data_IF_322706351740
#
_entry.id   IF_322706351740
#
_cell.length_a   1.000
_cell.length_b   1.000
_cell.length_c   1.000
_cell.angle_alpha   90.00
_cell.angle_beta   90.00
_cell.angle_gamma   90.00
#
_symmetry.space_group_name_H-M   'P 1'
#
loop_
_entity.id
_entity.type
_entity.pdbx_description
1 polymer ?
#
# COMPACT_ATOMS: atom_id res chain seq x y z
N UNK A 1 -49.26 -7.65 -5.18
CA UNK A 1 -47.88 -8.12 -4.63
C UNK A 1 -46.77 -7.29 -4.61
N UNK A 2 -46.70 -6.26 -4.16
CA UNK A 2 -45.71 -5.28 -4.18
C UNK A 2 -44.74 -5.79 -2.32
N UNK A 3 -43.91 -5.88 -2.30
CA UNK A 3 -42.88 -6.59 -0.97
C UNK A 3 -42.29 -5.30 -0.64
N UNK A 4 -42.28 -5.27 0.57
CA UNK A 4 -42.24 -4.01 1.37
C UNK A 4 -41.17 -4.43 2.14
N UNK A 5 -39.96 -3.54 1.63
CA UNK A 5 -38.54 -3.53 1.84
C UNK A 5 -38.17 -2.22 2.73
N UNK A 6 -38.61 -2.17 3.82
CA UNK A 6 -38.17 -1.58 4.58
C UNK A 6 -36.43 -1.34 5.26
N UNK A 7 -35.89 0.09 5.15
CA UNK A 7 -34.70 -0.04 4.95
C UNK A 7 -34.38 -0.16 6.53
N UNK A 8 -33.93 -1.46 6.90
CA UNK A 8 -32.55 -0.80 8.64
C UNK A 8 -32.31 0.25 8.79
N UNK A 9 -32.61 1.28 10.25
CA UNK A 9 -31.42 2.21 9.99
C UNK A 9 -30.63 1.70 10.86
N UNK A 10 -29.43 1.56 10.09
CA UNK A 10 -27.98 0.88 11.02
C UNK A 10 -27.40 2.02 11.89
N UNK A 11 -28.10 2.22 13.40
CA UNK A 11 -27.81 2.93 14.48
C UNK A 11 -26.54 3.52 14.77
N UNK A 12 -26.44 4.87 14.87
CA UNK A 12 -25.12 5.84 15.14
C UNK A 12 -24.57 5.57 16.05
N UNK A 13 -23.32 6.09 15.90
CA UNK A 13 -22.66 6.28 17.01
C UNK A 13 -21.42 5.94 17.97
N UNK A 14 -20.48 6.20 17.90
CA UNK A 14 -19.19 6.54 19.12
C UNK A 14 -18.41 7.20 19.22
N UNK A 15 -18.37 8.04 19.89
CA UNK A 15 -17.62 9.02 20.22
C UNK A 15 -16.25 8.36 20.98
N UNK A 16 -15.06 8.71 20.22
CA UNK A 16 -14.14 8.33 21.13
C UNK A 16 -12.67 9.26 21.50
N UNK A 17 -12.53 10.37 21.83
CA UNK A 17 -11.53 11.06 21.80
C UNK A 17 -10.37 10.21 22.16
N UNK A 18 -9.47 10.27 21.43
CA UNK A 18 -8.13 9.46 21.40
C UNK A 18 -7.01 9.67 20.49
N UNK A 19 -6.83 11.47 20.80
CA UNK A 19 -5.59 11.74 20.10
C UNK A 19 -4.30 10.52 20.77
N UNK A 20 -4.26 9.94 19.87
CA UNK A 20 -2.58 8.76 19.97
C UNK A 20 -2.31 8.38 18.90
N UNK A 21 -1.34 9.36 18.04
CA UNK A 21 -0.63 8.54 16.76
C UNK A 21 -0.92 7.53 16.84
N UNK A 22 -1.89 7.12 15.78
CA UNK A 22 -1.88 5.50 15.71
C UNK A 22 -0.92 4.92 15.06
N UNK A 23 -0.41 4.20 15.90
CA UNK A 23 0.92 3.48 16.15
C UNK A 23 1.00 2.83 14.63
N UNK A 24 2.23 3.55 13.69
CA UNK A 24 2.80 3.08 12.27
C UNK A 24 3.29 1.62 12.69
N UNK A 25 3.73 1.06 14.32
CA UNK A 25 4.06 -0.46 14.78
C UNK A 25 3.24 -2.13 13.78
N UNK A 26 2.07 -1.23 13.30
CA UNK A 26 1.69 -2.65 12.50
C UNK A 26 1.35 -2.22 11.13
N UNK A 27 2.00 -1.65 10.82
CA UNK A 27 2.38 -1.63 9.23
C UNK A 27 3.79 -2.74 8.95
N UNK A 28 3.12 -3.44 7.40
CA UNK A 28 4.07 -4.45 7.50
C UNK A 28 5.42 -4.13 7.39
N UNK A 29 6.56 -4.72 7.43
CA UNK A 29 8.02 -4.09 7.68
C UNK A 29 8.28 -3.86 6.22
N UNK A 30 7.39 -4.26 4.95
CA UNK A 30 7.86 -4.90 3.49
C UNK A 30 6.61 -4.73 2.89
N UNK A 31 6.53 -3.83 2.28
CA UNK A 31 5.06 -3.71 1.11
C UNK A 31 5.78 -3.92 -0.62
N UNK A 32 5.25 -4.78 -1.16
CA UNK A 32 5.00 -5.01 -2.85
C UNK A 32 3.97 -3.81 -3.20
N UNK A 33 4.94 -2.83 -3.75
CA UNK A 33 4.58 -1.54 -4.44
C UNK A 33 4.45 -1.86 -5.88
N UNK A 34 4.82 -3.15 -6.52
CA UNK A 34 4.25 -3.38 -8.20
C UNK A 34 4.65 -4.69 -8.44
N UNK A 35 4.89 -4.90 -9.37
CA UNK A 35 5.19 -6.25 -10.25
C UNK A 35 5.06 -6.23 -11.84
N UNK A 36 5.72 -7.08 -12.70
CA UNK A 36 5.72 -6.90 -13.90
C UNK A 36 6.42 -8.51 -14.73
N UNK A 37 5.90 -8.62 -15.81
CA UNK A 37 6.38 -9.94 -16.49
C UNK A 37 6.89 -9.76 -17.24
N UNK A 38 8.23 -10.30 -17.35
CA UNK A 38 9.61 -10.18 -18.56
C UNK A 38 9.46 -11.40 -19.21
N UNK A 39 9.20 -10.83 -20.47
CA UNK A 39 9.62 -12.18 -21.71
C UNK A 39 10.86 -11.70 -21.92
N UNK A 40 11.97 -12.73 -21.78
CA UNK A 40 13.23 -13.26 -22.68
C UNK A 40 13.47 -13.72 -23.49
N UNK A 41 14.16 -13.61 -25.04
CA UNK A 41 14.51 -14.20 -26.00
C UNK A 41 15.77 -15.13 -25.00
N UNK A 42 16.24 -16.53 -25.68
CA UNK A 42 17.24 -17.39 -25.49
C UNK A 42 18.27 -16.47 -25.66
N UNK A 43 19.15 -16.35 -24.28
CA UNK A 43 20.19 -15.36 -24.33
C UNK A 43 19.98 -13.49 -24.36
N UNK A 44 18.52 -13.73 -24.18
CA UNK A 44 18.50 -11.96 -24.11
C UNK A 44 18.29 -11.44 -22.95
N UNK A 45 18.15 -10.14 -23.02
CA UNK A 45 17.89 -9.43 -21.85
C UNK A 45 17.01 -8.01 -21.92
N UNK A 46 16.22 -8.34 -21.33
CA UNK A 46 14.38 -7.50 -21.32
C UNK A 46 14.74 -6.44 -19.86
N UNK A 47 14.42 -5.14 -20.35
CA UNK A 47 14.42 -4.17 -19.31
C UNK A 47 12.38 -3.92 -19.24
N UNK A 48 12.51 -4.13 -17.45
CA UNK A 48 10.85 -3.80 -17.18
C UNK A 48 10.67 -2.70 -16.43
N UNK A 49 10.33 -1.91 -16.74
CA UNK A 49 9.86 -0.72 -15.74
C UNK A 49 8.54 -1.45 -15.16
N UNK A 50 8.74 -0.57 -13.28
CA UNK A 50 7.65 -1.20 -12.53
C UNK A 50 7.49 0.05 -11.74
N UNK A 51 6.32 1.23 -11.96
CA UNK A 51 5.79 2.39 -11.71
C UNK A 51 6.17 1.75 -9.86
N UNK A 52 6.59 3.04 -9.29
CA UNK A 52 6.58 3.22 -7.84
C UNK A 52 5.26 3.63 -7.76
N UNK A 53 4.33 3.57 -7.10
CA UNK A 53 2.86 4.77 -7.28
C UNK A 53 3.38 4.98 -5.87
N UNK A 54 3.16 6.27 -5.76
CA UNK A 54 2.70 7.06 -3.95
C UNK A 54 1.91 6.53 -3.05
N UNK A 55 0.63 5.44 -3.94
CA UNK A 55 -0.01 4.66 -2.75
C UNK A 55 0.93 3.72 -1.81
N UNK A 56 2.24 3.33 -2.62
CA UNK A 56 2.89 2.21 -1.77
C UNK A 56 3.55 2.78 -0.50
N UNK A 57 4.02 4.64 -0.21
CA UNK A 57 3.99 5.16 0.49
C UNK A 57 2.87 5.54 1.73
N UNK A 58 1.96 5.38 1.20
CA UNK A 58 0.24 6.05 1.77
C UNK A 58 -0.29 4.50 2.81
N UNK A 59 -0.52 5.47 4.12
CA UNK A 59 -1.27 4.59 4.83
C UNK A 59 -2.59 5.64 5.08
N UNK A 60 -3.28 4.88 5.19
CA UNK A 60 -4.95 5.49 5.73
C UNK A 60 -4.83 5.62 7.25
N UNK A 61 -5.28 6.57 7.22
CA UNK A 61 -5.62 7.58 8.87
C UNK A 61 -6.77 7.79 8.86
N UNK A 62 -7.35 6.35 10.06
CA UNK A 62 -9.05 6.52 10.06
C UNK A 62 -9.18 8.32 11.06
N UNK A 63 -8.43 9.05 11.70
CA UNK A 63 -9.25 9.93 12.31
C UNK A 63 -9.08 10.47 11.31
N UNK A 64 -8.41 11.13 10.21
CA UNK A 64 -8.73 11.95 9.01
C UNK A 64 -9.26 11.71 7.75
N UNK A 65 -10.05 10.76 7.90
CA UNK A 65 -10.58 9.09 6.71
C UNK A 65 -9.76 9.54 5.58
N UNK A 66 -8.67 9.54 5.57
CA UNK A 66 -7.91 10.08 4.33
C UNK A 66 -7.10 9.00 4.54
N UNK A 67 -6.12 9.12 2.96
CA UNK A 67 -4.65 8.50 2.66
C UNK A 67 -3.50 9.64 3.12
N UNK A 68 -2.85 9.26 3.88
CA UNK A 68 -1.37 9.99 3.90
C UNK A 68 -0.40 9.51 3.43
N UNK A 69 0.23 9.86 2.98
CA UNK A 69 1.90 10.04 3.02
C UNK A 69 2.85 10.30 3.38
N UNK A 70 3.53 8.87 4.03
CA UNK A 70 4.27 8.77 5.39
C UNK A 70 5.34 9.13 4.62
N UNK A 71 6.40 10.41 4.58
CA UNK A 71 7.57 10.73 4.33
C UNK A 71 8.88 10.45 4.70
N UNK A 72 9.65 10.19 4.23
CA UNK A 72 10.83 9.69 4.62
C UNK A 72 11.43 8.97 3.27
N UNK A 73 12.63 8.49 3.67
CA UNK A 73 13.77 7.37 2.97
C UNK A 73 13.11 6.06 2.93
N UNK A 74 13.00 5.79 1.63
CA UNK A 74 12.31 4.23 1.48
C UNK A 74 13.20 3.63 0.80
N UNK A 75 13.44 1.91 0.64
CA UNK A 75 14.56 1.16 0.31
C UNK A 75 13.42 0.49 -0.25
N UNK A 76 13.72 0.40 -1.66
CA UNK A 76 12.86 -0.16 -2.69
C UNK A 76 13.93 -1.71 -3.53
N UNK A 77 12.89 -2.59 -3.54
CA UNK A 77 13.75 -3.59 -3.13
C UNK A 77 13.47 -4.98 -4.32
N UNK A 78 14.01 -5.08 -5.49
CA UNK A 78 13.36 -6.09 -6.31
C UNK A 78 14.43 -7.13 -6.75
N UNK A 79 13.30 -8.73 -7.54
CA UNK A 79 13.89 -10.04 -7.39
C UNK A 79 13.04 -10.39 -8.51
N UNK A 80 13.05 -11.80 -8.23
CA UNK A 80 12.31 -12.89 -8.64
C UNK A 80 11.44 -13.11 -7.89
N UNK A 81 11.58 -12.93 -6.26
CA UNK A 81 10.87 -13.89 -5.15
C UNK A 81 10.66 -12.53 -4.28
N UNK A 82 10.07 -12.68 -3.26
CA UNK A 82 10.41 -11.76 -2.07
C UNK A 82 11.32 -12.63 -1.42
N UNK A 83 11.63 -13.42 -1.13
CA UNK A 83 13.38 -14.30 -0.74
C UNK A 83 14.37 -14.04 -1.23
N UNK A 84 13.89 -13.57 -2.51
CA UNK A 84 14.72 -13.47 -3.74
C UNK A 84 15.33 -11.85 -3.94
N UNK A 85 15.58 -10.97 -3.98
CA UNK A 85 15.68 -9.37 -3.51
C UNK A 85 17.14 -9.14 -4.07
N UNK A 86 17.82 -9.02 -5.14
CA UNK A 86 19.06 -9.02 -5.41
C UNK A 86 19.42 -7.33 -5.65
N UNK A 87 18.65 -6.44 -5.95
CA UNK A 87 18.52 -5.07 -6.37
C UNK A 87 18.26 -4.70 -5.44
N UNK A 88 18.50 -3.51 -4.89
CA UNK A 88 18.02 -2.84 -3.86
C UNK A 88 18.38 -0.93 -4.34
N UNK A 89 17.31 -0.48 -3.92
CA UNK A 89 17.85 1.46 -4.22
C UNK A 89 17.12 2.28 -3.22
N UNK A 90 17.80 3.21 -2.78
CA UNK A 90 16.78 4.21 -2.18
C UNK A 90 16.14 5.17 -2.73
N UNK A 91 14.96 5.37 -2.35
CA UNK A 91 14.29 7.01 -2.73
C UNK A 91 13.69 7.30 -1.70
N UNK A 92 13.83 8.83 -1.45
CA UNK A 92 12.97 9.66 -0.58
C UNK A 92 11.25 9.22 -1.33
N UNK A 93 10.74 9.80 -0.23
CA UNK A 93 9.29 9.42 -0.41
C UNK A 93 8.19 10.54 -1.32
N UNK A 94 7.96 10.10 -2.81
CA UNK A 94 6.74 11.37 -3.08
C UNK A 94 5.78 11.51 -2.58
#
# INVERSE_FOLDING_TARGET
MKMSSTPMPYRSRRSRSASTAASSACAPRRRLAGFATARAAPGGTTVVEIPAPRRAAQIWDAESDAWHTVQGRYRLRAGRSYADLRVEATCDAL
#
